data_IF_124549369103
#
_entry.id   IF_124549369103
#
_cell.length_a   1.000
_cell.length_b   1.000
_cell.length_c   1.000
_cell.angle_alpha   90.00
_cell.angle_beta   90.00
_cell.angle_gamma   90.00
#
_symmetry.space_group_name_H-M   'P 1'
#
loop_
_entity.id
_entity.type
_entity.pdbx_description
1 polymer ?
#
# COMPACT_ATOMS: atom_id res chain seq x y z
N UNK A 1 4.10 0.69 34.58
CA UNK A 1 3.84 1.30 33.39
C UNK A 1 4.65 0.39 32.62
N UNK A 2 4.44 -0.96 31.90
CA UNK A 2 6.00 -1.29 31.31
C UNK A 2 5.44 -1.51 29.80
N UNK A 3 4.84 -0.50 29.26
CA UNK A 3 4.80 -1.03 27.59
C UNK A 3 6.22 -0.16 26.98
N UNK A 4 7.13 -0.64 26.97
CA UNK A 4 8.29 -0.67 26.60
C UNK A 4 8.08 -1.10 24.78
N UNK A 5 7.88 0.43 23.47
CA UNK A 5 8.07 0.05 22.17
C UNK A 5 9.46 -1.10 22.02
N UNK A 6 9.26 -2.45 21.84
CA UNK A 6 10.46 -3.15 21.48
C UNK A 6 10.72 -3.13 19.92
N UNK A 7 10.08 -2.00 19.25
CA UNK A 7 10.44 -1.92 18.18
C UNK A 7 11.92 -1.66 17.69
N UNK A 8 12.79 -2.47 16.65
CA UNK A 8 13.48 -1.80 16.09
C UNK A 8 14.01 -0.87 15.49
N UNK A 9 15.27 0.23 16.00
CA UNK A 9 14.98 1.71 15.32
C UNK A 9 15.75 1.31 13.90
N UNK A 10 15.72 2.04 13.10
CA UNK A 10 16.78 1.87 11.96
C UNK A 10 18.16 1.76 12.20
N UNK A 11 19.05 2.30 12.92
CA UNK A 11 20.27 2.26 13.37
C UNK A 11 20.05 0.72 14.39
N UNK A 12 19.23 0.39 14.86
CA UNK A 12 19.47 -0.96 15.55
C UNK A 12 19.11 -2.00 14.67
N UNK A 13 18.61 -1.78 13.22
CA UNK A 13 18.54 -2.96 12.27
C UNK A 13 19.97 -2.72 11.43
N UNK A 14 20.41 -1.47 11.68
CA UNK A 14 21.67 -1.45 10.46
C UNK A 14 22.83 -2.11 11.40
N UNK A 15 22.77 -2.16 12.62
CA UNK A 15 23.42 -2.30 13.76
C UNK A 15 23.86 -4.17 13.84
N UNK A 16 22.47 -4.57 13.95
CA UNK A 16 22.34 -6.14 13.15
C UNK A 16 22.55 -6.80 12.24
N UNK A 17 22.60 -5.67 11.01
CA UNK A 17 23.14 -6.28 9.20
C UNK A 17 24.79 -6.15 9.41
N UNK A 18 25.21 -5.23 10.20
CA UNK A 18 26.59 -4.75 10.27
C UNK A 18 27.40 -5.99 11.03
N UNK A 19 26.83 -6.64 11.90
CA UNK A 19 27.35 -8.06 13.03
C UNK A 19 27.10 -9.08 11.57
N UNK A 20 25.71 -9.21 10.91
CA UNK A 20 25.39 -10.37 10.17
C UNK A 20 26.65 -10.70 9.10
N UNK A 21 26.87 -9.19 8.65
CA UNK A 21 27.77 -8.89 7.41
C UNK A 21 29.37 -8.98 7.43
N UNK A 22 29.44 -8.95 9.10
CA UNK A 22 31.01 -9.19 9.59
C UNK A 22 31.34 -10.72 9.28
N UNK A 23 30.52 -11.85 9.67
CA UNK A 23 30.51 -13.01 9.39
C UNK A 23 30.24 -13.49 8.40
N UNK A 24 29.17 -13.12 7.42
CA UNK A 24 29.14 -13.56 6.12
C UNK A 24 29.25 -13.37 4.90
N UNK A 25 29.66 -12.09 5.00
CA UNK A 25 30.78 -11.28 3.63
C UNK A 25 29.40 -11.30 2.68
N UNK A 26 28.34 -10.90 2.29
CA UNK A 26 27.15 -11.11 1.47
C UNK A 26 27.40 -9.88 0.65
N UNK A 27 28.10 -8.45 0.65
CA UNK A 27 28.18 -7.47 -0.01
C UNK A 27 26.74 -6.96 -0.08
N UNK A 28 26.29 -6.98 0.99
CA UNK A 28 25.12 -6.32 0.94
C UNK A 28 25.57 -4.53 0.96
N UNK A 29 24.46 -3.36 0.62
CA UNK A 29 24.24 -2.22 1.12
C UNK A 29 23.40 -2.48 2.09
N UNK A 30 24.47 -2.28 3.48
CA UNK A 30 23.60 -2.27 4.83
C UNK A 30 22.94 -1.29 5.33
N UNK A 31 23.40 0.29 5.01
CA UNK A 31 22.51 1.13 5.14
C UNK A 31 21.02 1.61 4.22
N UNK A 32 20.92 0.69 2.90
CA UNK A 32 19.94 0.58 2.08
C UNK A 32 18.98 -0.44 2.58
N UNK A 33 19.70 -1.92 2.64
CA UNK A 33 18.65 -2.87 3.56
C UNK A 33 18.05 -2.74 4.69
N UNK A 34 18.69 -1.49 5.65
CA UNK A 34 18.21 -1.59 7.01
C UNK A 34 17.14 -0.39 6.89
N UNK A 35 17.22 0.75 5.88
CA UNK A 35 16.25 1.25 5.57
C UNK A 35 15.12 1.10 4.74
N UNK A 36 15.49 0.22 4.16
CA UNK A 36 14.37 -1.04 3.04
C UNK A 36 13.32 -1.73 4.18
N UNK A 37 14.09 -2.44 4.90
CA UNK A 37 13.71 -3.09 6.47
C UNK A 37 12.61 -2.24 7.06
N UNK A 38 12.96 -1.18 7.54
CA UNK A 38 12.62 -0.34 8.11
C UNK A 38 11.18 0.01 7.49
N UNK A 39 11.04 0.35 6.22
CA UNK A 39 9.97 0.89 5.33
C UNK A 39 9.04 -0.10 5.57
N UNK A 40 9.01 -1.30 5.47
CA UNK A 40 8.22 -2.43 5.50
C UNK A 40 7.69 -2.63 6.64
N UNK A 41 7.90 -2.67 7.73
CA UNK A 41 8.11 -3.20 9.53
C UNK A 41 8.17 -2.20 10.06
N UNK A 42 8.19 -1.20 10.35
CA UNK A 42 8.28 -0.04 11.16
C UNK A 42 8.79 -0.67 12.23
N UNK A 43 9.90 -1.63 12.31
CA UNK A 43 11.30 -2.13 13.45
C UNK A 43 10.25 -3.43 13.75
N UNK A 44 9.36 -3.70 13.85
CA UNK A 44 8.43 -4.97 14.28
C UNK A 44 9.50 -6.13 14.20
N UNK A 45 9.97 -6.47 15.33
CA UNK A 45 10.65 -7.24 15.66
C UNK A 45 10.89 -8.58 14.61
N UNK A 46 9.32 -9.50 15.11
CA UNK A 46 9.09 -10.79 13.78
C UNK A 46 9.46 -10.56 12.32
N UNK A 47 8.59 -9.21 11.76
CA UNK A 47 8.71 -8.78 10.48
C UNK A 47 10.10 -8.25 10.27
N UNK A 48 11.47 -8.11 11.10
CA UNK A 48 12.58 -7.59 10.40
C UNK A 48 13.16 -9.09 10.38
N UNK A 49 13.12 -9.75 11.49
CA UNK A 49 13.59 -11.16 11.43
C UNK A 49 13.08 -12.06 10.80
N UNK A 50 12.24 -12.05 10.09
CA UNK A 50 11.35 -13.21 9.15
C UNK A 50 12.08 -12.75 7.58
N UNK A 51 11.82 -11.61 7.27
CA UNK A 51 12.18 -11.03 6.06
C UNK A 51 13.35 -11.17 6.44
N UNK A 52 14.70 -10.78 6.71
CA UNK A 52 16.02 -11.08 6.91
C UNK A 52 16.22 -12.68 7.15
N UNK A 53 15.64 -13.77 7.44
CA UNK A 53 15.97 -14.94 7.07
C UNK A 53 15.01 -15.69 6.12
N UNK A 54 14.23 -14.97 5.42
CA UNK A 54 13.65 -15.34 3.77
C UNK A 54 14.79 -14.84 2.74
N UNK A 55 15.34 -13.60 3.03
CA UNK A 55 16.26 -12.92 2.13
C UNK A 55 17.60 -13.85 2.48
N UNK A 56 18.09 -14.51 3.22
CA UNK A 56 19.26 -15.66 3.43
C UNK A 56 19.13 -16.38 3.37
N UNK A 57 17.90 -17.08 3.15
CA UNK A 57 17.57 -18.67 2.75
C UNK A 57 17.55 -18.43 0.66
N UNK A 58 17.49 -17.77 0.27
CA UNK A 58 17.98 -17.11 -0.97
C UNK A 58 19.18 -16.65 -1.68
N UNK A 59 20.21 -16.13 -0.58
CA UNK A 59 21.37 -15.52 -0.90
C UNK A 59 21.03 -14.37 -1.45
N UNK A 60 20.15 -13.44 -1.46
CA UNK A 60 19.89 -12.18 -2.43
C UNK A 60 19.26 -10.95 -1.52
N UNK A 61 20.53 -10.41 -0.80
CA UNK A 61 20.52 -9.22 -0.39
C UNK A 61 20.68 -8.07 -0.94
N UNK A 62 19.04 -7.81 -1.56
CA UNK A 62 19.25 -6.84 -2.46
C UNK A 62 17.45 -5.99 -2.50
N UNK A 63 17.33 -5.28 -2.58
CA UNK A 63 16.03 -4.53 -2.92
C UNK A 63 15.20 -5.21 -3.67
N UNK A 64 15.33 -6.32 -4.64
CA UNK A 64 14.57 -7.30 -5.54
C UNK A 64 14.10 -8.28 -3.90
N UNK A 65 15.14 -9.09 -3.82
CA UNK A 65 14.98 -10.28 -2.67
C UNK A 65 14.54 -9.90 -1.54
N UNK A 66 14.31 -8.31 -1.08
CA UNK A 66 13.31 -8.08 -0.41
C UNK A 66 11.81 -7.68 -0.52
N UNK A 67 12.01 -7.41 -1.55
CA UNK A 67 10.39 -7.28 -2.49
C UNK A 67 9.74 -8.62 -2.53
N UNK A 68 10.66 -10.02 -3.03
CA UNK A 68 10.43 -11.18 -2.91
C UNK A 68 9.81 -11.71 -2.27
N UNK A 69 10.78 -11.18 -0.68
CA UNK A 69 10.54 -12.01 0.69
C UNK A 69 9.31 -11.47 0.90
N UNK A 70 8.98 -10.19 0.97
CA UNK A 70 7.33 -9.37 1.48
C UNK A 70 6.58 -9.78 0.81
N UNK A 71 6.41 -10.29 -0.85
CA UNK A 71 5.21 -11.23 -1.50
C UNK A 71 5.30 -12.38 -0.89
N UNK A 72 5.84 -12.89 -0.61
CA UNK A 72 6.38 -14.85 -0.07
C UNK A 72 5.28 -14.58 1.52
N UNK A 73 5.99 -13.33 2.19
CA UNK A 73 5.56 -13.57 3.83
C UNK A 73 3.62 -13.16 3.23
N UNK A 74 3.56 -12.36 2.62
CA UNK A 74 2.16 -11.47 2.63
C UNK A 74 1.31 -12.89 1.95
N UNK A 75 1.86 -14.02 1.14
CA UNK A 75 0.90 -14.92 0.19
C UNK A 75 0.84 -16.77 1.29
N UNK A 76 2.14 -16.18 1.91
CA UNK A 76 2.13 -17.81 2.61
C UNK A 76 0.87 -18.09 4.22
N UNK A 77 0.87 -19.07 3.75
CA UNK A 77 0.42 -19.84 5.69
C UNK A 77 1.17 -19.32 6.80
N UNK A 78 1.20 -17.91 7.30
CA UNK A 78 1.26 -17.20 8.45
C UNK A 78 1.22 -17.95 9.77
N UNK A 79 1.42 -18.45 10.85
CA UNK A 79 0.72 -18.46 11.96
C UNK A 79 0.22 -17.13 12.94
N UNK A 80 1.29 -16.00 12.40
CA UNK A 80 0.55 -14.56 13.06
C UNK A 80 0.23 -14.04 12.45
N UNK A 81 0.04 -14.45 11.22
CA UNK A 81 -1.15 -13.71 10.26
C UNK A 81 -2.93 -14.35 10.48
N UNK A 82 -2.50 -15.36 10.81
CA UNK A 82 -3.81 -16.20 10.95
C UNK A 82 -4.51 -15.90 12.30
N UNK A 83 -3.09 -15.79 13.58
CA UNK A 83 -4.01 -15.70 14.76
C UNK A 83 -4.28 -14.08 14.61
N UNK A 84 -3.80 -13.06 14.03
CA UNK A 84 -3.89 -11.53 14.00
C UNK A 84 -5.30 -11.52 13.10
N UNK A 85 -5.65 -12.43 12.13
CA UNK A 85 -6.98 -11.96 11.33
C UNK A 85 -8.26 -12.68 12.14
N UNK A 86 -8.11 -13.84 12.84
CA UNK A 86 -8.37 -14.36 14.24
C UNK A 86 -9.28 -13.28 14.98
N UNK A 87 -8.39 -12.57 15.77
CA UNK A 87 -8.94 -11.62 16.44
C UNK A 87 -9.34 -10.53 16.04
N UNK A 88 -9.76 -10.54 14.46
CA UNK A 88 -10.95 -9.39 14.18
C UNK A 88 -12.37 -10.44 14.40
N UNK A 89 -12.17 -11.66 14.48
CA UNK A 89 -13.30 -12.14 13.72
C UNK A 89 -13.93 -12.93 15.90
N UNK A 90 -13.03 -12.62 16.60
CA UNK A 90 -13.23 -12.36 18.30
C UNK A 90 -13.48 -11.11 18.43
N UNK A 91 -13.48 -10.13 17.81
CA UNK A 91 -13.37 -8.60 18.51
C UNK A 91 -14.33 -7.87 17.21
N UNK A 92 -15.32 -8.03 17.12
CA UNK A 92 -15.92 -7.01 15.68
C UNK A 92 -16.00 -5.30 16.01
N UNK A 93 -15.85 -4.91 16.99
CA UNK A 93 -16.17 -3.57 17.17
C UNK A 93 -14.12 -3.32 16.40
N UNK A 94 -13.36 -4.29 16.68
CA UNK A 94 -12.33 -3.64 16.37
C UNK A 94 -12.25 -4.08 14.78
N UNK A 95 -12.62 -4.97 13.90
CA UNK A 95 -12.78 -5.31 12.39
C UNK A 95 -13.09 -4.15 11.98
N UNK A 96 -14.75 -3.21 12.56
CA UNK A 96 -15.35 -2.44 11.96
C UNK A 96 -14.42 -1.06 12.26
N UNK A 97 -13.88 -0.70 13.47
CA UNK A 97 -13.05 0.10 13.50
C UNK A 97 -11.85 0.37 12.03
N UNK A 98 -11.27 -0.86 11.76
CA UNK A 98 -10.27 -1.16 11.21
C UNK A 98 -10.45 -0.56 9.88
N UNK A 99 -11.62 -1.33 9.34
CA UNK A 99 -12.62 -1.18 8.35
C UNK A 99 -13.01 0.90 7.83
N UNK A 100 -13.36 1.18 8.78
CA UNK A 100 -13.89 2.75 8.72
C UNK A 100 -12.24 3.34 8.43
N UNK A 101 -10.66 2.97 9.30
CA UNK A 101 -10.02 3.37 9.75
C UNK A 101 -9.18 3.37 8.14
N UNK A 102 -9.13 2.12 7.19
CA UNK A 102 -8.71 1.89 6.05
C UNK A 102 -9.59 2.44 4.74
N UNK A 103 -10.50 1.58 4.81
CA UNK A 103 -11.61 2.10 3.55
C UNK A 103 -12.30 3.21 3.45
N UNK A 104 -12.68 4.00 4.92
CA UNK A 104 -12.99 5.06 4.30
C UNK A 104 -12.58 6.27 5.23
N UNK A 105 -11.17 5.95 5.43
CA UNK A 105 -10.56 7.33 5.82
C UNK A 105 -10.68 8.12 7.01
N UNK A 106 -11.47 7.60 7.90
CA UNK A 106 -11.95 8.33 9.03
C UNK A 106 -11.09 8.46 9.89
N UNK A 107 -10.93 9.57 10.45
CA UNK A 107 -9.97 9.95 11.05
C UNK A 107 -10.14 9.91 12.90
N UNK A 108 -9.17 9.01 13.17
CA UNK A 108 -9.34 8.16 14.46
C UNK A 108 -8.53 9.25 15.62
N UNK A 109 -8.67 9.76 16.49
CA UNK A 109 -8.17 10.42 17.61
C UNK A 109 -7.88 9.12 18.43
N UNK A 110 -6.39 9.06 18.44
CA UNK A 110 -5.92 8.02 19.84
C UNK A 110 -6.03 8.39 20.91
N UNK A 111 -7.10 7.53 21.72
CA UNK A 111 -7.17 7.89 23.19
C UNK A 111 -7.18 6.38 23.80
N UNK A 112 -5.74 6.06 24.49
CA UNK A 112 -5.19 5.12 25.45
C UNK A 112 -6.69 4.36 26.26
N UNK A 113 -7.44 5.14 27.02
CA UNK A 113 -8.82 4.73 27.39
C UNK A 113 -9.79 3.75 27.14
N UNK A 114 -9.41 4.25 25.29
CA UNK A 114 -10.28 3.71 24.72
C UNK A 114 -9.99 2.11 24.34
N UNK A 115 -10.90 1.14 25.32
CA UNK A 115 -10.70 -0.61 24.84
C UNK A 115 -10.33 -1.01 23.34
N UNK A 116 -11.43 -0.29 22.17
CA UNK A 116 -10.95 -0.86 20.77
C UNK A 116 -9.71 -0.75 20.53
N UNK A 117 -9.11 0.91 20.58
CA UNK A 117 -7.99 1.07 20.10
C UNK A 117 -6.84 0.54 21.19
N UNK A 118 -6.94 0.57 22.61
CA UNK A 118 -5.88 -0.65 23.13
C UNK A 118 -5.71 -2.39 22.73
N UNK A 119 -7.05 -2.59 22.15
CA UNK A 119 -6.65 -4.21 21.48
C UNK A 119 -5.88 -4.20 20.27
N UNK A 120 -6.36 -2.71 19.21
CA UNK A 120 -5.76 -2.68 18.14
C UNK A 120 -4.24 -2.46 18.36
N UNK A 121 -4.06 -1.66 19.34
CA UNK A 121 -2.46 -1.22 19.32
C UNK A 121 -1.56 -2.79 20.28
N UNK A 122 -2.16 -3.32 21.21
CA UNK A 122 -1.92 -4.52 21.50
C UNK A 122 -1.68 -5.74 20.71
N UNK A 123 -2.62 -5.83 19.80
CA UNK A 123 -2.60 -6.58 18.86
C UNK A 123 -1.06 -6.34 17.54
N UNK A 124 -1.06 -5.03 17.52
CA UNK A 124 0.21 -4.29 16.13
C UNK A 124 -0.69 -3.88 15.52
N UNK A 125 -1.61 -3.76 15.05
CA UNK A 125 -2.85 -3.40 13.82
C UNK A 125 -2.34 -1.79 13.89
N UNK A 126 -2.28 -1.42 15.02
CA UNK A 126 -2.16 0.47 14.33
C UNK A 126 -1.35 1.09 16.13
N UNK A 127 -0.69 1.90 15.38
CA UNK A 127 0.09 2.87 16.52
C UNK A 127 -0.46 4.38 16.59
N UNK A 128 0.38 4.88 17.50
CA UNK A 128 0.24 6.36 17.94
C UNK A 128 1.24 7.15 16.43
N UNK A 129 0.22 8.30 15.78
CA UNK A 129 1.60 9.17 15.44
C UNK A 129 0.95 10.52 15.45
N UNK A 130 1.09 11.33 16.59
CA UNK A 130 0.72 12.63 16.85
C UNK A 130 -0.77 12.64 17.35
N UNK A 131 -1.39 12.16 17.61
CA UNK A 131 -2.92 12.03 18.24
C UNK A 131 -3.45 11.19 17.44
N UNK A 132 -3.16 10.61 16.72
CA UNK A 132 -3.98 9.77 15.51
C UNK A 132 -3.71 8.27 15.84
N UNK A 133 -4.63 7.71 15.16
CA UNK A 133 -4.42 6.25 14.99
C UNK A 133 -4.22 5.86 13.44
N UNK A 134 -3.04 5.52 13.23
CA UNK A 134 -2.59 4.85 12.09
C UNK A 134 -2.04 3.45 11.75
N UNK A 135 -2.05 2.72 10.76
CA UNK A 135 -1.58 1.34 10.71
C UNK A 135 -0.07 1.18 11.37
N UNK A 136 0.24 0.14 11.58
CA UNK A 136 1.56 -0.21 12.63
C UNK A 136 2.71 0.02 11.45
N UNK A 137 2.80 -1.12 10.12
CA UNK A 137 3.46 -1.01 9.75
C UNK A 137 2.93 -1.23 8.15
N UNK A 138 3.45 -1.26 6.75
CA UNK A 138 2.96 -1.66 5.21
C UNK A 138 2.21 -3.12 5.34
N UNK A 139 3.23 -3.87 5.79
CA UNK A 139 2.99 -5.08 6.14
C UNK A 139 1.14 -5.59 6.26
N UNK A 140 1.24 -4.82 7.53
CA UNK A 140 -0.14 -5.14 8.42
C UNK A 140 -0.97 -4.64 7.40
N UNK A 141 -0.63 -3.36 7.01
CA UNK A 141 -2.03 -2.78 6.81
C UNK A 141 -2.38 -3.05 5.36
N UNK A 142 -1.01 -4.02 4.05
CA UNK A 142 -1.37 -4.50 3.36
C UNK A 142 -1.87 -5.92 3.75
N UNK A 143 -1.69 -6.79 4.43
CA UNK A 143 -2.24 -7.83 5.41
C UNK A 143 -3.94 -7.61 5.59
N UNK A 144 -4.57 -6.64 5.98
CA UNK A 144 -5.72 -6.18 6.42
C UNK A 144 -6.17 -5.66 5.55
N UNK A 145 -5.84 -5.04 4.15
CA UNK A 145 -6.22 -5.06 2.79
C UNK A 145 -6.88 -6.07 1.99
N UNK A 146 -5.81 -7.08 1.78
CA UNK A 146 -6.17 -8.08 1.38
C UNK A 146 -6.87 -8.82 2.13
N UNK A 147 -7.21 -9.24 3.62
CA UNK A 147 -8.50 -9.37 4.33
C UNK A 147 -9.55 -9.25 3.56
N UNK A 148 -9.59 -8.01 4.44
CA UNK A 148 -11.36 -7.08 3.80
C UNK A 148 -11.41 -6.86 2.02
N UNK A 149 -10.76 -7.36 1.37
CA UNK A 149 -10.87 -7.42 0.03
C UNK A 149 -10.99 -8.81 -0.60
N UNK A 150 -10.86 -9.30 0.07
CA UNK A 150 -11.09 -11.21 -0.09
C UNK A 150 -12.70 -11.34 -0.05
N UNK A 151 -13.15 -10.84 0.99
CA UNK A 151 -14.18 -10.32 1.00
C UNK A 151 -15.05 -9.93 0.40
N UNK A 152 -14.72 -8.82 0.14
CA UNK A 152 -15.60 -8.28 -0.81
C UNK A 152 -15.40 -8.66 -2.04
N UNK A 153 -14.79 -9.46 -2.75
CA UNK A 153 -14.25 -10.38 -3.94
C UNK A 153 -15.41 -11.38 -3.91
N UNK A 154 -15.72 -12.27 -2.65
CA UNK A 154 -16.55 -13.23 -2.72
C UNK A 154 -18.18 -12.57 -2.52
N UNK A 155 -18.28 -11.64 -2.55
CA UNK A 155 -19.36 -10.68 -2.25
C UNK A 155 -19.91 -10.43 -3.93
N UNK A 156 -18.71 -10.86 -5.16
CA UNK A 156 -19.33 -10.46 -6.35
C UNK A 156 -19.55 -8.86 -6.84
N UNK A 157 -18.39 -8.42 -6.22
CA UNK A 157 -18.33 -6.53 -6.82
C UNK A 157 -18.07 -6.50 -8.34
N UNK A 158 -19.15 -6.05 -8.70
CA UNK A 158 -19.24 -5.95 -10.51
C UNK A 158 -17.48 -5.24 -10.78
N UNK A 159 -16.84 -4.18 -10.11
CA UNK A 159 -15.70 -3.91 -10.27
C UNK A 159 -14.26 -5.17 -10.58
N UNK A 160 -14.57 -6.31 -9.79
CA UNK A 160 -14.00 -7.49 -9.91
C UNK A 160 -14.18 -8.34 -10.81
N UNK A 161 -15.28 -8.11 -11.29
CA UNK A 161 -15.33 -8.93 -12.60
C UNK A 161 -15.23 -8.35 -14.27
N UNK A 162 -15.40 -6.95 -13.50
CA UNK A 162 -14.96 -5.93 -14.88
C UNK A 162 -12.84 -6.49 -15.08
N UNK A 163 -12.40 -6.22 -14.04
CA UNK A 163 -11.19 -6.73 -14.20
C UNK A 163 -10.78 -8.22 -14.84
N UNK A 164 -11.64 -9.33 -14.19
CA UNK A 164 -11.28 -10.78 -14.81
C UNK A 164 -11.79 -10.63 -16.71
N UNK A 165 -12.04 -9.84 -17.26
CA UNK A 165 -12.51 -9.54 -18.47
C UNK A 165 -11.51 -9.33 -19.55
N UNK A 166 -10.65 -8.35 -18.65
CA UNK A 166 -9.30 -7.34 -19.36
C UNK A 166 -8.19 -8.23 -19.16
N UNK A 167 -8.07 -9.30 -18.16
CA UNK A 167 -6.77 -9.71 -17.59
C UNK A 167 -5.65 -9.52 -18.16
N UNK A 168 -5.87 -10.07 -19.72
CA UNK A 168 -4.90 -10.74 -20.48
C UNK A 168 -4.34 -9.71 -21.41
N UNK A 169 -4.90 -8.61 -21.13
CA UNK A 169 -4.36 -7.37 -22.01
C UNK A 169 -3.43 -6.62 -21.63
N UNK A 170 -3.20 -6.95 -20.12
CA UNK A 170 -2.14 -5.69 -19.39
C UNK A 170 -0.97 -6.56 -19.36
N UNK A 171 -0.87 -7.61 -19.78
CA UNK A 171 0.71 -8.28 -19.38
C UNK A 171 1.61 -8.25 -20.73
N UNK A 172 2.68 -7.38 -21.17
CA UNK A 172 3.54 -7.87 -22.29
C UNK A 172 4.57 -8.17 -21.93
N UNK A 173 4.93 -9.54 -22.80
CA UNK A 173 6.58 -10.13 -22.51
C UNK A 173 6.80 -9.63 -21.07
N UNK A 174 5.90 -9.88 -20.11
CA UNK A 174 6.68 -9.89 -18.47
C UNK A 174 6.17 -8.93 -17.98
N UNK A 175 5.94 -7.72 -18.86
CA UNK A 175 5.84 -6.31 -18.09
C UNK A 175 4.47 -6.09 -18.03
N UNK A 176 3.93 -5.01 -17.03
CA UNK A 176 2.48 -4.61 -16.59
C UNK A 176 2.74 -3.08 -17.06
N UNK A 177 1.24 -3.09 -18.23
CA UNK A 177 0.98 -1.95 -18.68
C UNK A 177 0.21 -1.35 -17.83
N UNK A 178 0.28 -0.27 -17.14
CA UNK A 178 -0.34 0.08 -15.84
C UNK A 178 -0.75 1.46 -16.16
N UNK A 179 -0.39 2.05 -17.58
CA UNK A 179 -1.46 2.97 -18.57
C UNK A 179 -2.48 2.14 -18.64
N UNK A 180 -2.53 1.38 -19.52
CA UNK A 180 -3.82 0.11 -19.79
C UNK A 180 -4.62 0.26 -18.96
N UNK A 181 -4.27 -0.16 -17.33
CA UNK A 181 -4.70 -0.48 -16.47
C UNK A 181 -6.11 0.59 -15.85
N UNK A 182 -5.47 1.54 -15.81
CA UNK A 182 -5.63 2.89 -16.01
C UNK A 182 -6.62 3.03 -16.93
N UNK A 183 -6.37 3.60 -17.75
CA UNK A 183 -6.95 3.34 -18.89
C UNK A 183 -8.95 2.66 -19.51
N UNK A 184 -8.57 1.60 -18.68
CA UNK A 184 -9.61 0.48 -18.53
C UNK A 184 -10.53 0.81 -17.58
N UNK A 185 -9.55 0.60 -16.66
CA UNK A 185 -10.71 1.45 -14.88
C UNK A 185 -11.18 2.44 -14.96
N UNK A 186 -10.54 3.82 -15.87
CA UNK A 186 -11.84 4.84 -16.59
C UNK A 186 -12.95 4.18 -16.53
N UNK A 187 -12.59 3.77 -17.89
CA UNK A 187 -13.93 3.39 -18.48
C UNK A 187 -14.86 2.58 -17.96
N UNK A 188 -14.93 1.24 -16.94
CA UNK A 188 -15.25 0.40 -16.47
C UNK A 188 -15.87 1.65 -15.02
N UNK A 189 -15.39 2.31 -14.31
CA UNK A 189 -15.73 3.26 -13.25
C UNK A 189 -16.92 4.01 -13.93
N UNK A 190 -16.52 4.79 -14.61
CA UNK A 190 -17.80 5.61 -15.35
C UNK A 190 -18.65 4.83 -15.68
N UNK A 191 -18.83 3.75 -16.74
CA UNK A 191 -20.07 3.07 -16.57
C UNK A 191 -20.78 2.21 -15.46
N UNK A 192 -19.94 1.80 -14.09
CA UNK A 192 -20.61 1.15 -13.65
C UNK A 192 -21.17 2.30 -12.11
N UNK A 193 -20.24 3.17 -12.06
CA UNK A 193 -20.45 4.50 -11.00
C UNK A 193 -20.92 6.28 -11.40
N UNK A 194 -20.80 6.29 -12.98
CA UNK A 194 -20.94 7.86 -13.53
C UNK A 194 -21.80 8.70 -13.09
N UNK A 195 -22.39 8.08 -12.38
CA UNK A 195 -23.76 8.95 -12.31
C UNK A 195 -24.13 8.84 -10.84
N UNK A 196 -23.25 8.08 -9.82
CA UNK A 196 -23.13 8.49 -8.65
C UNK A 196 -22.97 10.00 -7.70
N UNK A 197 -24.11 10.33 -6.75
CA UNK A 197 -23.72 11.42 -6.16
C UNK A 197 -23.58 11.66 -5.10
N UNK A 198 -23.04 10.11 -4.09
CA UNK A 198 -23.24 9.98 -2.78
C UNK A 198 -21.40 10.81 -2.67
N UNK A 199 -21.58 11.04 -0.96
CA UNK A 199 -20.08 11.67 -0.60
C UNK A 199 -19.26 10.78 -1.14
N UNK A 200 -18.17 10.53 -1.71
CA UNK A 200 -17.19 9.81 -2.32
C UNK A 200 -15.76 10.25 -1.84
N UNK A 201 -15.40 9.03 -1.27
CA UNK A 201 -13.90 9.05 -0.61
C UNK A 201 -12.99 8.74 -1.22
N UNK A 202 -11.44 9.64 -1.00
CA UNK A 202 -10.63 9.26 -1.24
C UNK A 202 -10.15 7.27 -1.53
N UNK A 203 -10.77 6.88 -0.05
CA UNK A 203 -10.30 5.60 0.55
C UNK A 203 -11.60 4.80 -0.82
N UNK A 204 -12.76 4.73 -0.41
CA UNK A 204 -13.29 4.30 -1.50
C UNK A 204 -12.80 4.19 -3.34
N UNK A 205 -12.69 5.16 -3.99
CA UNK A 205 -11.58 5.42 -5.23
C UNK A 205 -10.83 4.20 -4.94
N UNK A 206 -9.30 4.59 -4.12
CA UNK A 206 -8.38 3.19 -3.97
C UNK A 206 -9.35 1.94 -3.78
N UNK A 207 -10.09 1.55 -2.62
CA UNK A 207 -11.07 0.45 -2.84
C UNK A 207 -11.01 -0.31 -4.09
N UNK A 208 -11.90 0.25 -4.83
CA UNK A 208 -12.87 0.15 -6.15
C UNK A 208 -11.35 -0.17 -7.63
N UNK A 209 -10.36 0.35 -7.05
CA UNK A 209 -8.97 -0.04 -7.89
C UNK A 209 -8.10 -0.98 -7.30
N UNK A 210 -7.50 -1.05 -5.78
CA UNK A 210 -7.01 -2.27 -5.49
C UNK A 210 -8.36 -3.68 -5.72
N UNK A 211 -9.70 -3.55 -5.81
CA UNK A 211 -10.90 -4.88 -6.35
C UNK A 211 -10.31 -5.27 -8.00
N UNK A 212 -10.05 -4.11 -8.99
CA UNK A 212 -9.73 -4.08 -9.87
C UNK A 212 -8.28 -4.55 -10.21
N UNK A 213 -7.58 -3.96 -9.73
CA UNK A 213 -5.92 -4.02 -9.80
C UNK A 213 -5.74 -5.89 -9.30
N UNK A 214 -6.33 -6.37 -8.28
CA UNK A 214 -6.01 -7.32 -7.75
C UNK A 214 -5.71 -8.57 -8.64
N UNK A 215 -6.77 -9.44 -9.17
CA UNK A 215 -7.13 -10.43 -9.83
C UNK A 215 -6.12 -10.16 -11.79
N UNK A 216 -5.39 -8.83 -11.90
CA UNK A 216 -4.56 -9.06 -12.92
C UNK A 216 -2.94 -8.87 -12.45
N UNK A 217 -2.66 -8.71 -11.38
CA UNK A 217 -1.37 -8.96 -10.73
C UNK A 217 -1.20 -10.29 -9.71
N UNK A 218 -2.60 -10.87 -9.68
CA UNK A 218 -2.38 -11.56 -8.70
C UNK A 218 -1.46 -13.26 -9.21
N UNK A 219 -0.63 -13.73 -8.29
CA UNK A 219 0.32 -14.87 -8.29
C UNK A 219 1.96 -14.12 -8.83
N UNK A 220 1.73 -13.13 -9.42
CA UNK A 220 3.16 -12.55 -10.54
C UNK A 220 3.26 -11.03 -9.64
N UNK A 221 2.59 -10.28 -9.07
CA UNK A 221 3.20 -9.06 -8.04
C UNK A 221 2.29 -8.88 -6.63
N UNK A 222 2.56 -8.04 -6.24
CA UNK A 222 2.15 -7.38 -5.17
C UNK A 222 2.02 -5.97 -4.65
N UNK A 223 0.84 -5.95 -3.67
CA UNK A 223 0.86 -4.02 -3.69
C UNK A 223 0.90 -3.61 -2.46
N UNK A 224 1.32 -2.56 -1.86
CA UNK A 224 1.04 -2.10 -0.55
C UNK A 224 0.41 -0.63 -0.54
N UNK A 225 -0.42 -0.52 0.14
CA UNK A 225 -0.81 1.26 0.88
C UNK A 225 0.68 1.27 1.56
N UNK A 226 1.10 3.00 1.72
CA UNK A 226 1.92 3.73 1.69
C UNK A 226 1.27 4.16 3.15
N UNK A 227 1.72 3.77 4.22
CA UNK A 227 1.08 4.44 5.43
C UNK A 227 1.81 5.35 5.97
N UNK A 228 1.83 7.17 5.29
CA UNK A 228 2.99 7.90 5.48
C UNK A 228 4.36 8.13 4.87
N UNK A 229 4.52 8.78 3.65
CA UNK A 229 5.53 9.17 3.80
C UNK A 229 5.74 10.66 4.74
N UNK A 230 6.84 11.46 5.22
CA UNK A 230 6.83 12.23 5.69
C UNK A 230 5.70 13.49 5.74
N UNK A 231 5.51 13.65 5.03
CA UNK A 231 3.95 15.12 5.21
C UNK A 231 2.54 14.13 4.92
N UNK A 232 1.50 14.73 5.59
CA UNK A 232 0.58 15.00 6.32
C UNK A 232 -0.33 14.10 5.38
N UNK A 233 -0.35 13.04 4.23
CA UNK A 233 -1.23 12.55 3.43
C UNK A 233 -0.94 10.71 3.76
N UNK A 234 -2.21 10.28 3.53
CA UNK A 234 -2.38 8.62 3.27
C UNK A 234 -2.21 8.96 1.18
N UNK A 235 -1.56 8.34 1.01
CA UNK A 235 -1.82 8.39 -0.58
C UNK A 235 -1.60 7.17 -1.62
N UNK A 236 -0.91 6.45 -1.09
CA UNK A 236 -0.01 5.79 -2.32
C UNK A 236 -0.10 4.17 -2.44
N UNK A 237 -0.41 3.95 -3.63
CA UNK A 237 -0.68 2.38 -4.06
C UNK A 237 0.89 2.53 -4.38
N UNK A 238 1.42 1.68 -3.95
CA UNK A 238 3.08 1.02 -4.57
C UNK A 238 2.85 -0.39 -5.33
N UNK A 239 2.84 -1.16 -7.00
CA UNK A 239 2.39 -2.03 -7.18
C UNK A 239 4.27 -2.57 -7.76
N UNK A 240 4.51 -4.02 -7.29
CA UNK A 240 5.54 -4.46 -7.42
C UNK A 240 5.61 -5.82 -8.36
N UNK A 241 6.17 -5.58 -9.50
CA UNK A 241 5.37 -6.46 -10.41
C UNK A 241 6.75 -7.18 -11.48
N UNK A 242 7.39 -8.10 -11.18
CA UNK A 242 8.12 -8.73 -11.83
C UNK A 242 9.73 -8.00 -11.51
N UNK A 243 10.08 -7.15 -10.46
CA UNK A 243 11.08 -6.21 -10.33
C UNK A 243 10.55 -5.08 -11.44
N UNK A 244 9.49 -4.45 -11.57
CA UNK A 244 8.67 -3.45 -12.13
C UNK A 244 8.32 -2.52 -10.77
N UNK A 245 8.10 -1.13 -10.66
CA UNK A 245 7.61 -0.86 -9.58
C UNK A 245 6.69 0.78 -10.02
N UNK A 246 5.70 0.52 -9.15
CA UNK A 246 4.70 1.43 -9.87
C UNK A 246 4.20 1.99 -9.02
N UNK A 247 3.84 3.67 -8.98
CA UNK A 247 3.93 4.38 -7.79
C UNK A 247 2.10 5.28 -8.18
N UNK A 248 1.04 4.98 -7.50
CA UNK A 248 -0.10 5.19 -7.83
C UNK A 248 -0.68 6.11 -6.74
N UNK A 249 -0.62 7.56 -7.42
CA UNK A 249 -2.10 8.11 -6.02
C UNK A 249 -2.85 8.34 -6.89
N UNK A 250 -3.86 8.51 -5.21
CA UNK A 250 -5.34 8.37 -5.41
C UNK A 250 -5.99 9.75 -4.91
N UNK A 251 -6.49 10.25 -5.61
CA UNK A 251 -7.14 12.06 -5.35
C UNK A 251 -8.81 11.97 -5.76
N UNK A 252 -9.37 12.89 -4.79
CA UNK A 252 -10.32 13.77 -5.28
C UNK A 252 -9.63 14.96 -5.94
N UNK A 253 -10.41 15.21 -6.84
CA UNK A 253 -10.43 16.65 -7.32
C UNK A 253 -10.66 17.56 -6.42
N UNK A 254 -10.10 18.71 -6.09
CA UNK A 254 -10.85 19.68 -5.48
C UNK A 254 -10.39 20.88 -5.99
N UNK A 255 -9.86 20.70 -7.40
CA UNK A 255 -9.86 22.14 -8.09
C UNK A 255 -8.43 21.96 -8.52
N UNK A 256 -7.79 23.26 -9.12
CA UNK A 256 -6.64 23.29 -10.02
C UNK A 256 -5.28 23.39 -8.82
N UNK A 257 -5.46 23.58 -7.87
CA UNK A 257 -4.18 24.35 -6.96
C UNK A 257 -4.15 22.47 -6.03
N UNK A 258 -5.15 22.51 -5.68
CA UNK A 258 -5.36 20.80 -4.71
C UNK A 258 -4.76 19.75 -5.39
N UNK A 259 -4.98 19.91 -6.87
CA UNK A 259 -4.50 19.00 -8.15
C UNK A 259 -2.92 18.89 -8.27
N UNK A 260 -2.39 20.42 -8.48
CA UNK A 260 -1.33 20.41 -8.83
C UNK A 260 -0.26 20.36 -7.19
N UNK A 261 -0.36 20.74 -6.09
CA UNK A 261 0.22 20.18 -5.07
C UNK A 261 0.23 18.83 -5.44
N UNK A 262 -0.77 17.52 -5.08
CA UNK A 262 -0.63 15.89 -5.18
C UNK A 262 0.34 15.66 -6.48
N UNK A 263 0.42 16.51 -7.74
CA UNK A 263 1.57 16.03 -8.96
C UNK A 263 2.58 16.35 -8.71
N UNK A 264 2.87 17.50 -7.41
CA UNK A 264 4.12 17.67 -7.13
C UNK A 264 4.37 17.21 -5.94
N UNK A 265 3.86 16.80 -5.13
CA UNK A 265 4.09 15.59 -3.86
C UNK A 265 4.21 14.41 -4.50
N UNK A 266 3.77 13.34 -5.89
CA UNK A 266 4.29 12.65 -6.60
C UNK A 266 5.31 12.51 -7.07
N UNK A 267 5.84 13.70 -7.49
CA UNK A 267 6.92 14.06 -7.96
C UNK A 267 8.54 13.69 -7.77
N UNK A 268 8.14 14.30 -6.08
CA UNK A 268 8.92 14.46 -4.99
C UNK A 268 9.34 13.23 -4.55
N UNK A 269 7.94 12.23 -4.51
CA UNK A 269 8.43 10.65 -3.74
C UNK A 269 8.86 9.77 -4.84
N UNK A 270 8.65 9.85 -6.63
CA UNK A 270 9.44 9.42 -7.62
C UNK A 270 11.17 9.53 -7.60
N UNK A 271 10.97 10.96 -7.13
CA UNK A 271 12.71 11.31 -6.79
C UNK A 271 13.17 10.84 -5.79
N UNK A 272 12.77 10.51 -4.75
CA UNK A 272 13.08 9.85 -3.67
C UNK A 272 13.24 8.15 -3.35
N UNK A 273 12.41 7.62 -4.73
CA UNK A 273 13.08 6.19 -5.41
C UNK A 273 13.64 6.11 -6.62
N UNK A 274 13.89 6.82 -6.68
CA UNK A 274 15.02 6.93 -8.31
C UNK A 274 13.92 6.24 -9.31
N UNK A 275 12.18 6.26 -9.42
CA UNK A 275 11.18 6.38 -10.10
C UNK A 275 11.16 7.85 -11.12
N UNK A 276 11.10 7.05 -12.92
CA UNK A 276 10.59 8.56 -13.54
C UNK A 276 9.65 8.14 -13.96
N UNK A 277 8.39 7.52 -13.57
CA UNK A 277 7.25 7.77 -13.98
C UNK A 277 6.27 7.24 -13.04
N UNK A 278 5.08 8.28 -12.74
CA UNK A 278 4.08 8.09 -11.74
C UNK A 278 2.86 8.22 -12.28
N UNK A 279 2.16 7.44 -11.61
CA UNK A 279 0.99 7.51 -11.85
C UNK A 279 -0.25 8.00 -11.11
N UNK A 280 -1.45 9.02 -11.36
CA UNK A 280 -2.02 9.92 -10.86
C UNK A 280 -3.52 8.79 -11.12
N UNK A 281 -4.69 8.48 -10.34
CA UNK A 281 -6.03 8.25 -10.20
C UNK A 281 -6.96 9.57 -9.65
N UNK A 282 -7.41 10.59 -10.41
CA UNK A 282 -8.64 11.55 -10.18
C UNK A 282 -9.46 11.33 -10.06
N UNK A 283 -10.60 11.15 -9.18
CA UNK A 283 -11.72 11.49 -9.26
C UNK A 283 -12.36 12.57 -8.82
N UNK A 284 -13.02 12.58 -10.23
CA UNK A 284 -13.46 14.17 -10.01
C UNK A 284 -14.93 13.70 -10.49
N UNK A 285 -15.66 14.75 -9.53
CA UNK A 285 -17.20 14.57 -9.61
C UNK A 285 -17.73 15.79 -9.94
N UNK A 286 -17.18 16.66 -10.77
CA UNK A 286 -17.97 17.76 -11.45
C UNK A 286 -18.40 17.91 -12.73
N UNK A 287 -19.62 18.16 -12.99
CA UNK A 287 -20.46 18.03 -14.12
C UNK A 287 -19.11 18.38 -15.65
N UNK A 288 -18.47 19.24 -15.78
CA UNK A 288 -17.91 19.93 -16.63
C UNK A 288 -16.23 18.70 -16.02
N UNK A 289 -16.20 17.58 -16.83
CA UNK A 289 -14.80 17.04 -16.21
C UNK A 289 -14.45 16.27 -17.78
N UNK A 290 -13.06 15.95 -18.01
CA UNK A 290 -12.22 15.81 -19.27
C UNK A 290 -12.25 14.11 -18.46
N UNK A 291 -13.09 13.47 -18.76
CA UNK A 291 -12.65 12.15 -18.32
C UNK A 291 -11.71 11.17 -19.88
N UNK A 292 -10.74 10.53 -18.96
CA UNK A 292 -9.34 10.15 -19.59
C UNK A 292 -8.42 9.69 -19.44
N UNK A 293 -7.23 9.52 -20.19
CA UNK A 293 -5.52 9.36 -19.55
C UNK A 293 -4.80 10.43 -20.64
N UNK A 294 -4.34 11.93 -19.43
CA UNK A 294 -3.03 12.43 -20.02
C UNK A 294 -2.38 12.29 -19.58
N UNK A 295 -0.87 12.68 -20.19
CA UNK A 295 0.72 13.19 -19.87
C UNK A 295 1.11 14.34 -19.61
N UNK A 296 1.58 14.48 -18.69
CA UNK A 296 2.13 15.77 -18.22
C UNK A 296 3.96 15.41 -17.73
N UNK A 297 4.69 16.83 -17.16
CA UNK A 297 5.51 16.88 -16.61
C UNK A 297 5.86 17.40 -15.59
N UNK A 298 6.15 17.32 -14.51
CA UNK A 298 6.39 17.99 -13.48
C UNK A 298 7.73 17.64 -12.79
N UNK A 299 8.47 18.51 -12.51
CA UNK A 299 9.42 18.21 -11.52
C UNK A 299 10.58 17.49 -12.49
N UNK A 300 10.51 17.23 -13.62
CA UNK A 300 11.16 16.61 -14.88
C UNK A 300 10.97 15.37 -14.66
N UNK A 301 10.03 15.08 -13.71
CA UNK A 301 9.09 13.03 -13.90
C UNK A 301 7.86 12.68 -14.48
N UNK A 302 7.69 11.71 -15.18
CA UNK A 302 6.16 11.94 -16.57
C UNK A 302 5.55 11.20 -15.48
N UNK A 303 4.23 12.03 -15.47
CA UNK A 303 2.98 12.01 -14.62
C UNK A 303 1.80 10.92 -15.80
N UNK A 304 1.36 10.26 -15.49
CA UNK A 304 0.24 9.93 -15.85
C UNK A 304 -1.09 10.02 -15.57
N UNK A 305 -2.10 10.91 -15.50
CA UNK A 305 -3.10 11.12 -15.20
C UNK A 305 -4.47 10.49 -15.52
N UNK A 306 -4.89 9.38 -14.78
CA UNK A 306 -5.90 9.44 -15.27
C UNK A 306 -7.33 10.06 -14.36
N UNK A 307 -8.37 10.47 -15.24
CA UNK A 307 -9.25 11.20 -14.66
C UNK A 307 -11.10 10.40 -14.82
N UNK A 308 -11.34 10.02 -13.74
CA UNK A 308 -12.79 9.48 -13.86
C UNK A 308 -13.90 10.33 -13.94
#
# INVERSE_FOLDING_TARGET
>A
DFAVDMSLSKDGIKGMLDEYETDHHTGMNISGMAEHLYDYTSGYPYLVSRLCKMIDEKGTWTKEGLLTAVRVLLTENNMLFESLIGKLTDYPELEQMLKELLFFGKPITYNPTNQVIGLAVMFGFVKNADGKVIPANRIFDTLLYNHFLSLDELGSLEMYKASLLDKNLFVRDGHLDMRRILEKFVMHFHDLYGNKKEEFLEEEGRRYFLLYLRPIINGTGNYYIEARTRSLGRTDIIVDYLGEQFVIETKIWRGNEYNLRGKSQLAEYLADYGLHTGYMLSFNFNQRKQIGIREIVVNGKRLIEAVV
#
